data_IF_696402255259
#
_entry.id   IF_696402255259
#
_cell.length_a   1.000
_cell.length_b   1.000
_cell.length_c   1.000
_cell.angle_alpha   90.00
_cell.angle_beta   90.00
_cell.angle_gamma   90.00
#
_symmetry.space_group_name_H-M   'P 1'
#
loop_
_entity.id
_entity.type
_entity.pdbx_description
1 polymer ?
#
# COMPACT_ATOMS: atom_id res chain seq x y z
N UNK A 1 41.30 -12.50 -22.99
CA UNK A 1 41.04 -11.47 -22.05
C UNK A 1 39.51 -11.82 -21.50
N UNK A 2 39.89 -12.40 -20.14
CA UNK A 2 38.40 -12.63 -19.52
C UNK A 2 37.79 -12.08 -19.11
N UNK A 3 36.05 -11.92 -19.19
CA UNK A 3 35.03 -11.76 -18.53
C UNK A 3 35.33 -10.96 -17.00
N UNK A 4 35.99 -11.53 -16.37
CA UNK A 4 36.58 -11.77 -14.72
C UNK A 4 37.26 -10.08 -14.54
N UNK A 5 38.22 -9.69 -15.68
CA UNK A 5 38.70 -7.97 -15.54
C UNK A 5 38.10 -6.97 -15.66
N UNK A 6 36.69 -6.72 -16.25
CA UNK A 6 35.85 -5.89 -16.43
C UNK A 6 34.97 -5.80 -15.04
N UNK A 7 34.97 -6.59 -14.33
CA UNK A 7 34.34 -6.52 -13.35
C UNK A 7 34.93 -5.87 -12.01
N UNK A 8 36.03 -5.39 -12.16
CA UNK A 8 37.05 -5.04 -10.85
C UNK A 8 37.10 -3.27 -11.22
N UNK A 9 36.28 -2.60 -11.85
CA UNK A 9 36.47 -1.36 -12.17
C UNK A 9 35.52 -0.44 -12.22
N UNK A 10 34.17 -1.42 -11.30
CA UNK A 10 32.94 -0.37 -11.17
C UNK A 10 32.92 -0.44 -10.00
N UNK A 11 34.05 0.83 -8.85
CA UNK A 11 33.87 1.31 -7.42
C UNK A 11 33.13 2.19 -7.35
N UNK A 12 31.49 2.36 -7.50
CA UNK A 12 30.97 3.42 -7.18
C UNK A 12 30.07 2.15 -5.82
N UNK A 13 29.84 2.21 -4.58
CA UNK A 13 29.80 1.77 -3.64
C UNK A 13 27.79 1.76 -3.81
N UNK A 14 27.10 1.18 -4.85
CA UNK A 14 25.47 1.13 -4.96
C UNK A 14 24.99 -0.17 -4.12
N UNK A 15 24.83 -0.10 -2.88
CA UNK A 15 24.16 -1.13 -1.93
C UNK A 15 22.96 -1.72 -2.92
N UNK A 16 23.12 -2.95 -3.25
CA UNK A 16 22.00 -3.77 -3.48
C UNK A 16 20.79 -3.75 -2.96
N UNK A 17 20.37 -2.71 -2.92
CA UNK A 17 19.25 -2.49 -1.98
C UNK A 17 18.30 -3.92 -2.93
N UNK A 18 18.23 -5.00 -1.87
CA UNK A 18 17.39 -5.94 -2.35
C UNK A 18 15.88 -5.57 -1.85
N UNK A 19 15.11 -5.30 -2.82
CA UNK A 19 13.59 -5.17 -2.30
C UNK A 19 12.86 -5.88 -1.31
N UNK A 20 12.64 -5.63 -0.53
CA UNK A 20 11.68 -6.70 0.29
C UNK A 20 10.45 -6.62 -0.11
N UNK A 21 9.92 -7.94 -0.45
CA UNK A 21 9.00 -8.63 -0.86
C UNK A 21 7.99 -9.33 0.23
N UNK A 22 6.87 -9.29 -0.24
CA UNK A 22 5.75 -10.25 1.02
C UNK A 22 4.68 -10.55 -0.25
N UNK A 23 4.84 -11.82 -0.37
CA UNK A 23 3.55 -12.98 -0.61
C UNK A 23 2.02 -12.45 -0.21
N UNK A 24 1.41 -12.53 -1.07
CA UNK A 24 -0.79 -12.42 -0.68
C UNK A 24 -1.11 -13.46 -1.53
N UNK A 25 -1.50 -14.53 -1.15
CA UNK A 25 -2.61 -15.48 -1.67
C UNK A 25 -3.61 -15.50 -0.77
N UNK A 26 -4.40 -16.20 -2.02
CA UNK A 26 -6.12 -16.07 -1.15
C UNK A 26 -6.79 -17.39 -1.88
N UNK A 27 -8.05 -18.33 -1.11
CA UNK A 27 -8.09 -19.46 -1.39
C UNK A 27 -9.91 -19.15 -1.41
N UNK A 28 -10.67 -19.58 -2.21
CA UNK A 28 -11.99 -19.31 -2.08
C UNK A 28 -12.56 -20.81 -2.82
N UNK A 29 -13.08 -21.12 -1.17
CA UNK A 29 -13.91 -22.85 -1.22
C UNK A 29 -14.94 -22.76 -3.11
N UNK A 30 -15.14 -22.13 -3.26
CA UNK A 30 -16.40 -22.24 -4.66
C UNK A 30 -15.39 -22.64 -5.49
N UNK A 31 -14.92 -23.90 -5.77
CA UNK A 31 -15.19 -24.30 -7.11
C UNK A 31 -14.93 -24.00 -8.16
N UNK A 32 -13.83 -24.64 -8.96
CA UNK A 32 -13.59 -24.56 -10.14
C UNK A 32 -12.38 -23.47 -10.91
N UNK A 33 -11.50 -23.31 -10.04
CA UNK A 33 -10.46 -22.50 -10.47
C UNK A 33 -8.99 -22.89 -10.03
N UNK A 34 -8.28 -23.57 -10.70
CA UNK A 34 -7.14 -24.94 -11.13
C UNK A 34 -5.92 -24.70 -10.45
N UNK A 35 -5.92 -23.58 -9.29
CA UNK A 35 -4.47 -23.31 -8.54
C UNK A 35 -4.56 -23.53 -7.24
N UNK A 36 -4.03 -24.69 -6.37
CA UNK A 36 -3.72 -24.34 -5.42
C UNK A 36 -3.14 -23.23 -4.64
N UNK A 37 -3.11 -22.93 -3.34
CA UNK A 37 -2.56 -22.00 -2.41
C UNK A 37 -1.05 -22.35 -2.80
N UNK A 38 -0.57 -23.39 -2.43
CA UNK A 38 0.91 -23.67 -2.44
C UNK A 38 1.53 -23.37 -3.95
N UNK A 39 0.54 -23.20 -5.51
CA UNK A 39 0.90 -23.21 -6.29
C UNK A 39 1.25 -21.35 -6.81
N UNK A 40 0.19 -21.00 -6.00
CA UNK A 40 -0.01 -19.22 -6.61
C UNK A 40 1.67 -19.02 -5.55
N UNK A 41 1.92 -19.38 -4.06
CA UNK A 41 3.03 -19.18 -3.54
C UNK A 41 4.17 -19.61 -3.96
N UNK A 42 4.41 -20.94 -4.89
CA UNK A 42 5.84 -20.91 -5.45
C UNK A 42 5.65 -20.00 -6.56
N UNK A 43 4.26 -19.77 -7.98
CA UNK A 43 5.07 -19.10 -8.32
C UNK A 43 5.43 -17.28 -7.93
N UNK A 44 4.94 -17.18 -6.81
CA UNK A 44 5.24 -15.56 -6.23
C UNK A 44 6.74 -15.74 -5.91
N UNK A 45 7.32 -16.58 -5.23
CA UNK A 45 8.32 -17.10 -4.81
C UNK A 45 9.24 -17.08 -5.90
N UNK A 46 8.87 -17.67 -7.38
CA UNK A 46 9.68 -17.62 -8.64
C UNK A 46 9.75 -16.84 -9.37
N UNK A 47 8.68 -15.60 -8.81
CA UNK A 47 8.60 -14.29 -9.04
C UNK A 47 10.09 -13.34 -8.48
N UNK A 48 9.97 -13.36 -7.36
CA UNK A 48 10.77 -12.81 -6.76
C UNK A 48 12.35 -13.20 -6.57
N UNK A 49 12.63 -14.31 -7.26
CA UNK A 49 13.79 -14.72 -7.49
C UNK A 49 14.08 -14.04 -8.65
N UNK A 50 13.40 -14.47 -9.88
CA UNK A 50 13.82 -13.93 -11.06
C UNK A 50 13.85 -12.07 -10.92
N UNK A 51 13.46 -11.23 -10.27
CA UNK A 51 13.15 -9.83 -10.24
C UNK A 51 14.79 -9.71 -9.17
N UNK A 52 15.28 -10.89 -8.55
CA UNK A 52 16.22 -10.78 -7.72
C UNK A 52 15.26 -9.63 -5.91
N UNK A 53 13.95 -10.19 -5.42
CA UNK A 53 13.44 -9.83 -4.47
C UNK A 53 13.75 -10.71 -3.47
N UNK A 54 14.45 -9.92 -2.21
CA UNK A 54 13.93 -10.80 -0.47
C UNK A 54 12.47 -11.03 -0.16
N UNK A 55 11.57 -11.55 -0.62
CA UNK A 55 10.40 -12.63 0.13
C UNK A 55 10.61 -12.24 1.72
N UNK A 56 9.84 -11.24 2.59
CA UNK A 56 10.32 -11.54 3.45
C UNK A 56 8.86 -12.52 4.90
N UNK A 57 7.96 -12.40 4.09
CA UNK A 57 6.64 -12.91 4.47
C UNK A 57 6.07 -13.18 3.83
N UNK A 58 4.88 -14.08 4.10
CA UNK A 58 4.02 -14.87 3.10
C UNK A 58 2.78 -14.71 4.30
N UNK A 59 1.45 -14.03 3.42
CA UNK A 59 0.00 -13.93 3.76
C UNK A 59 -1.23 -14.60 3.40
N UNK A 60 -1.95 -15.48 3.42
CA UNK A 60 -3.00 -16.47 3.07
C UNK A 60 -3.81 -15.96 4.04
N UNK A 61 -5.07 -16.27 3.21
CA UNK A 61 -6.38 -15.96 3.49
C UNK A 61 -7.45 -17.10 3.30
N UNK A 62 -7.72 -18.21 3.93
CA UNK A 62 -8.23 -19.22 3.55
C UNK A 62 -10.28 -18.78 3.48
N UNK A 63 -10.50 -18.92 2.50
CA UNK A 63 -12.14 -18.55 2.49
C UNK A 63 -13.36 -19.82 3.20
N UNK A 64 -12.60 -20.36 3.92
CA UNK A 64 -13.71 -21.42 4.59
C UNK A 64 -15.04 -20.73 5.29
N UNK A 65 -14.88 -19.59 5.86
CA UNK A 65 -16.34 -18.96 6.24
C UNK A 65 -17.06 -18.37 5.00
N UNK A 66 -18.14 -18.23 5.27
CA UNK A 66 -19.38 -17.86 3.97
C UNK A 66 -19.34 -16.35 4.22
N UNK A 67 -18.84 -15.66 4.92
CA UNK A 67 -18.25 -14.61 5.29
C UNK A 67 -17.28 -14.04 4.44
N UNK A 68 -18.15 -13.29 3.35
CA UNK A 68 -17.10 -12.51 2.00
C UNK A 68 -15.63 -11.69 2.80
N UNK A 69 -16.17 -11.73 4.15
CA UNK A 69 -15.33 -9.91 4.36
C UNK A 69 -14.12 -10.04 5.44
N UNK A 70 -14.03 -11.23 5.57
CA UNK A 70 -12.82 -11.19 7.06
C UNK A 70 -11.36 -11.81 5.89
N UNK A 71 -10.85 -11.02 5.84
CA UNK A 71 -9.48 -11.29 5.57
C UNK A 71 -8.52 -10.57 6.57
N UNK A 72 -8.41 -11.13 7.47
CA UNK A 72 -7.33 -10.84 8.62
C UNK A 72 -5.93 -11.06 7.83
N UNK A 73 -5.77 -11.64 7.25
CA UNK A 73 -4.38 -11.95 6.92
C UNK A 73 -3.67 -10.77 5.68
N UNK A 74 -4.80 -10.12 4.78
CA UNK A 74 -4.95 -8.94 4.63
C UNK A 74 -4.81 -8.13 4.99
N UNK A 75 -5.73 -7.79 6.24
CA UNK A 75 -5.63 -6.51 7.28
C UNK A 75 -4.23 -6.20 8.03
N UNK A 76 -3.59 -7.76 8.35
CA UNK A 76 -2.36 -7.67 8.83
C UNK A 76 -1.29 -7.03 7.73
N UNK A 77 -1.44 -7.56 5.93
CA UNK A 77 -0.51 -6.95 5.42
C UNK A 77 -0.16 -5.32 5.36
N UNK A 78 -1.94 -4.88 5.62
CA UNK A 78 -1.72 -3.55 5.48
C UNK A 78 -1.27 -2.64 6.73
N UNK A 79 -1.30 -3.33 8.17
CA UNK A 79 -0.43 -2.52 9.49
C UNK A 79 0.91 -2.88 9.25
N UNK A 80 1.19 -4.22 8.47
CA UNK A 80 2.89 -4.07 8.09
C UNK A 80 3.38 -3.20 7.20
N UNK A 81 2.88 -2.78 6.20
CA UNK A 81 2.76 -1.78 5.27
C UNK A 81 2.77 -0.31 5.74
N UNK A 82 1.94 0.09 6.70
CA UNK A 82 2.14 0.89 7.12
C UNK A 82 3.10 1.03 8.26
N UNK A 83 3.57 0.19 8.69
CA UNK A 83 4.98 0.13 9.73
C UNK A 83 6.20 -0.03 8.45
N UNK A 84 5.43 0.43 6.90
CA UNK A 84 6.79 0.20 6.18
C UNK A 84 8.32 -0.88 6.58
N UNK A 85 7.54 -2.07 6.67
CA UNK A 85 8.46 -3.54 7.32
C UNK A 85 8.55 -3.96 5.75
N UNK A 86 8.34 -4.09 4.71
CA UNK A 86 8.55 -4.67 3.60
C UNK A 86 7.97 -3.53 2.23
N UNK A 87 8.91 -3.54 1.04
CA UNK A 87 8.76 -2.55 -0.42
C UNK A 87 8.01 -3.20 -1.16
N UNK A 88 7.55 -4.38 -1.32
CA UNK A 88 6.53 -4.74 -2.54
C UNK A 88 5.52 -5.85 -2.05
N UNK A 89 4.53 -5.85 -2.15
CA UNK A 89 3.71 -6.90 -2.24
C UNK A 89 3.44 -7.60 -3.20
N UNK A 90 3.65 -8.87 -3.50
CA UNK A 90 3.06 -9.83 -4.92
C UNK A 90 1.90 -10.57 -4.54
N UNK A 91 1.23 -10.46 -6.02
CA UNK A 91 0.09 -11.22 -5.75
C UNK A 91 -0.02 -12.53 -7.11
N UNK A 92 -0.62 -13.26 -6.71
CA UNK A 92 -0.48 -14.17 -8.16
C UNK A 92 -1.27 -13.83 -9.12
N UNK A 93 -2.62 -13.22 -8.92
CA UNK A 93 -3.21 -12.52 -9.80
C UNK A 93 -4.45 -11.61 -9.33
N UNK A 94 -4.25 -10.52 -10.46
CA UNK A 94 -5.81 -9.45 -9.62
C UNK A 94 -6.85 -10.16 -10.59
N UNK A 95 -7.98 -10.39 -10.02
CA UNK A 95 -9.13 -11.02 -10.61
C UNK A 95 -9.72 -9.52 -11.64
N UNK A 96 -9.48 -9.83 -12.53
CA UNK A 96 -9.71 -8.83 -13.24
C UNK A 96 -11.98 -8.43 -13.93
N UNK A 97 -12.65 -8.85 -13.40
CA UNK A 97 -14.27 -8.43 -12.66
C UNK A 97 -14.21 -7.57 -12.00
N UNK A 98 -15.04 -6.46 -12.41
CA UNK A 98 -15.61 -5.27 -12.23
C UNK A 98 -15.02 -4.89 -10.05
N UNK A 99 -16.02 -6.30 -9.81
CA UNK A 99 -15.94 -6.16 -7.95
C UNK A 99 -14.60 -6.49 -7.75
N UNK A 100 -13.73 -7.05 -8.55
CA UNK A 100 -12.45 -7.61 -7.64
C UNK A 100 -11.23 -6.80 -8.38
N UNK A 101 -11.62 -5.42 -9.40
CA UNK A 101 -10.79 -4.83 -9.86
C UNK A 101 -10.37 -3.10 -8.74
N UNK A 102 -12.06 -3.21 -8.78
CA UNK A 102 -12.02 -1.88 -7.67
C UNK A 102 -11.14 -2.03 -6.38
N UNK A 103 -11.46 -3.06 -5.92
CA UNK A 103 -11.02 -3.55 -4.76
C UNK A 103 -8.95 -3.64 -5.23
N UNK A 104 -8.70 -4.34 -6.55
CA UNK A 104 -7.56 -4.25 -6.25
C UNK A 104 -6.47 -2.83 -6.68
N UNK A 105 -7.79 -2.15 -6.92
CA UNK A 105 -7.00 -0.33 -6.68
C UNK A 105 -6.71 0.13 -6.15
N UNK A 106 -7.86 0.28 -5.28
CA UNK A 106 -8.26 1.06 -3.89
C UNK A 106 -6.89 0.34 -2.74
N UNK A 107 -7.04 -1.36 -2.96
CA UNK A 107 -5.35 -1.92 -1.78
C UNK A 107 -4.20 -1.52 -2.86
N UNK A 108 -3.98 -1.46 -3.90
CA UNK A 108 -2.99 -0.64 -4.37
C UNK A 108 -2.90 0.71 -4.11
N UNK A 109 -3.76 1.92 -4.04
CA UNK A 109 -3.58 2.74 -3.65
C UNK A 109 -3.31 3.22 -2.09
N UNK A 110 -3.88 2.70 -1.66
CA UNK A 110 -3.65 2.10 0.33
C UNK A 110 -1.92 2.13 0.67
N UNK A 111 -1.66 1.19 -0.44
CA UNK A 111 -0.23 0.80 -0.45
C UNK A 111 0.60 1.79 -0.56
N UNK A 112 0.40 2.51 -1.97
CA UNK A 112 1.21 3.55 -2.46
C UNK A 112 1.77 4.97 -1.07
N UNK A 113 0.31 5.00 -0.36
CA UNK A 113 0.54 6.08 1.11
C UNK A 113 1.94 5.93 0.98
N UNK A 114 2.24 4.14 1.49
CA UNK A 114 3.00 4.00 2.49
C UNK A 114 4.31 3.77 1.33
N UNK A 115 4.30 3.90 0.17
CA UNK A 115 5.62 3.59 -0.50
C UNK A 115 5.82 2.22 -1.02
N UNK A 116 5.07 1.98 -0.64
CA UNK A 116 5.15 0.09 -1.61
C UNK A 116 4.46 -0.32 -2.46
N UNK A 117 4.76 -1.12 -3.48
CA UNK A 117 4.12 -1.08 -4.67
C UNK A 117 3.23 -2.72 -4.21
N UNK A 118 2.47 -2.74 -5.17
CA UNK A 118 2.26 -4.52 -5.52
C UNK A 118 2.37 -4.27 -7.20
N UNK A 119 2.77 -6.06 -7.17
CA UNK A 119 2.90 -6.70 -8.51
C UNK A 119 2.44 -7.47 -8.28
N UNK A 120 2.19 -7.95 -9.83
CA UNK A 120 0.85 -9.51 -10.44
C UNK A 120 2.46 -10.14 -10.85
N UNK A 121 2.18 -11.43 -10.70
CA UNK A 121 3.17 -12.50 -11.55
C UNK A 121 2.14 -12.80 -12.86
N UNK A 122 0.84 -12.56 -13.22
CA UNK A 122 0.42 -13.23 -14.04
C UNK A 122 -0.05 -11.92 -14.92
N UNK A 123 -0.04 -10.64 -14.19
CA UNK A 123 -0.87 -9.43 -15.27
C UNK A 123 -0.35 -7.88 -14.36
N UNK A 124 0.14 -7.06 -15.38
CA UNK A 124 0.54 -5.85 -14.58
C UNK A 124 -1.01 -4.96 -14.17
N UNK A 125 -0.39 -4.32 -13.42
CA UNK A 125 -1.07 -3.59 -12.34
C UNK A 125 -1.52 -2.47 -13.04
N UNK A 126 -2.76 -1.95 -13.12
CA UNK A 126 -3.56 -0.75 -13.37
C UNK A 126 -2.97 -0.05 -15.08
N UNK A 127 -2.11 -0.79 -15.79
CA UNK A 127 -1.61 -0.21 -16.98
C UNK A 127 -2.56 0.11 -17.97
N UNK A 128 -3.59 -0.90 -17.83
CA UNK A 128 -4.80 -0.84 -18.63
C UNK A 128 -5.83 0.70 -18.91
N UNK A 129 -6.76 0.94 -19.75
CA UNK A 129 -7.27 2.22 -19.72
C UNK A 129 -8.02 2.53 -18.29
N UNK A 130 -9.24 1.75 -18.48
CA UNK A 130 -10.25 1.56 -16.89
C UNK A 130 -9.02 1.42 -15.48
N UNK A 131 -7.83 1.11 -15.74
CA UNK A 131 -7.57 1.08 -14.32
C UNK A 131 -6.60 2.58 -14.01
N UNK A 132 -6.39 3.17 -14.87
CA UNK A 132 -6.25 4.27 -15.28
C UNK A 132 -6.49 5.67 -14.61
N UNK A 133 -8.29 5.40 -15.48
CA UNK A 133 -9.24 6.25 -14.92
C UNK A 133 -9.68 6.26 -13.72
N UNK A 134 -9.80 4.52 -12.94
CA UNK A 134 -9.98 4.37 -11.79
C UNK A 134 -8.94 5.25 -10.37
N UNK A 135 -7.87 5.52 -11.06
CA UNK A 135 -6.55 5.85 -10.30
C UNK A 135 -6.92 7.04 -10.42
N UNK A 136 -7.34 8.11 -11.37
CA UNK A 136 -7.70 9.27 -11.15
C UNK A 136 -8.69 9.35 -10.55
N UNK A 137 -10.22 8.96 -10.55
CA UNK A 137 -10.96 9.03 -9.51
C UNK A 137 -10.54 9.19 -8.22
N UNK A 138 -9.92 8.10 -7.67
CA UNK A 138 -9.06 7.47 -6.13
C UNK A 138 -8.11 8.87 -6.14
N UNK A 139 -7.54 9.28 -6.97
CA UNK A 139 -6.94 10.74 -6.79
C UNK A 139 -7.57 12.09 -6.29
N UNK A 140 -8.52 12.04 -7.31
CA UNK A 140 -8.95 13.11 -7.38
C UNK A 140 -10.06 13.34 -5.91
N UNK A 141 -11.12 12.04 -5.82
CA UNK A 141 -11.49 11.36 -4.23
C UNK A 141 -10.56 12.20 -3.18
N UNK A 142 -9.48 11.48 -2.84
CA UNK A 142 -8.16 12.27 -1.56
C UNK A 142 -8.24 13.54 -1.45
N UNK A 143 -7.87 14.36 -2.79
CA UNK A 143 -7.93 15.66 -2.90
C UNK A 143 -8.80 16.32 -2.19
N UNK A 144 -9.99 16.19 -3.00
CA UNK A 144 -11.58 16.81 -2.42
C UNK A 144 -11.36 16.27 -0.62
N UNK A 145 -11.53 15.14 0.39
CA UNK A 145 -11.13 15.10 1.52
C UNK A 145 -10.39 15.96 2.22
N UNK A 146 -9.36 16.15 1.77
CA UNK A 146 -7.63 16.94 2.08
C UNK A 146 -8.53 18.13 2.24
N UNK A 147 -9.45 18.65 0.63
CA UNK A 147 -9.57 20.14 0.63
C UNK A 147 -11.13 20.35 2.20
N UNK A 148 -12.13 19.74 1.53
CA UNK A 148 -12.78 19.59 3.10
C UNK A 148 -12.30 19.18 4.54
N UNK A 149 -11.34 18.82 4.98
CA UNK A 149 -10.43 18.88 6.11
C UNK A 149 -10.10 20.16 6.48
N UNK A 150 -8.92 20.93 5.21
CA UNK A 150 -8.52 22.10 5.67
C UNK A 150 -9.98 23.18 5.30
N UNK A 151 -11.10 22.99 5.19
CA UNK A 151 -12.34 24.15 4.70
C UNK A 151 -12.85 23.81 6.47
N UNK A 152 -12.92 22.66 7.10
CA UNK A 152 -13.31 22.24 8.39
C UNK A 152 -12.50 23.06 9.81
N UNK A 153 -11.51 22.80 9.18
CA UNK A 153 -10.08 23.53 10.59
C UNK A 153 -10.75 24.96 10.26
N UNK A 154 -10.53 25.47 9.11
CA UNK A 154 -10.85 26.79 8.85
C UNK A 154 -11.88 26.95 10.20
N UNK A 155 -13.18 26.57 9.52
CA UNK A 155 -14.52 27.05 9.92
C UNK A 155 -14.24 27.30 11.74
N UNK A 156 -13.65 25.74 12.33
CA UNK A 156 -13.02 25.96 13.53
C UNK A 156 -12.56 26.62 14.07
N UNK A 157 -11.13 27.36 13.65
CA UNK A 157 -10.24 28.41 13.74
C UNK A 157 -10.81 29.95 13.74
N UNK A 158 -11.95 29.81 12.51
CA UNK A 158 -12.27 30.97 12.95
C UNK A 158 -12.89 31.96 13.40
N UNK A 159 -13.85 31.52 14.68
CA UNK A 159 -14.46 32.00 15.50
C UNK A 159 -13.53 31.77 16.68
N UNK A 160 -12.55 30.88 16.83
CA UNK A 160 -11.21 31.31 17.89
C UNK A 160 -10.60 32.64 17.75
N UNK A 161 -10.40 32.66 16.63
CA UNK A 161 -9.51 34.01 16.14
C UNK A 161 -9.74 35.09 16.80
N UNK A 162 -11.26 35.34 16.12
CA UNK A 162 -12.26 36.17 16.55
C UNK A 162 -12.07 36.43 18.43
N UNK A 163 -12.05 35.38 18.68
CA UNK A 163 -12.18 35.46 20.47
C UNK A 163 -10.60 35.64 20.92
N UNK A 164 -9.47 35.43 20.31
CA UNK A 164 -8.31 35.96 20.47
C UNK A 164 -7.73 34.75 20.60
N UNK A 165 -8.03 33.99 20.64
CA UNK A 165 -7.37 32.68 20.96
C UNK A 165 -6.13 31.92 20.60
N UNK A 166 -5.13 31.68 20.55
CA UNK A 166 -4.28 31.33 20.40
C UNK A 166 -4.07 30.00 19.39
N UNK A 167 -3.70 29.99 18.18
CA UNK A 167 -4.51 28.96 17.10
C UNK A 167 -3.48 27.77 16.19
N UNK A 168 -2.43 28.09 16.88
CA UNK A 168 -1.31 26.99 16.48
C UNK A 168 0.16 27.49 16.85
N UNK A 169 1.01 26.54 17.01
CA UNK A 169 2.33 26.59 16.98
C UNK A 169 2.44 26.46 18.75
N UNK A 170 4.30 26.40 19.07
CA UNK A 170 4.64 26.97 20.64
C UNK A 170 4.15 28.37 20.93
N UNK A 171 3.42 28.22 22.00
CA UNK A 171 3.38 29.59 22.67
C UNK A 171 4.29 30.60 22.94
N UNK A 172 4.04 31.65 22.25
CA UNK A 172 5.08 32.99 22.51
C UNK A 172 5.46 32.60 23.83
N UNK A 173 6.90 33.06 24.73
CA UNK A 173 6.84 32.85 26.05
C UNK A 173 6.77 33.92 26.50
N UNK A 174 5.85 34.88 26.36
CA UNK A 174 5.40 36.04 26.70
C UNK A 174 3.91 35.93 26.83
N UNK A 175 3.15 34.97 26.09
CA UNK A 175 1.59 34.26 26.09
C UNK A 175 1.36 33.21 27.34
N UNK A 176 0.64 34.04 28.21
CA UNK A 176 0.11 33.40 29.12
C UNK A 176 -1.28 33.25 29.20
N UNK A 177 -1.77 32.06 28.28
CA UNK A 177 -3.19 31.52 28.52
C UNK A 177 -3.73 31.40 29.77
N UNK A 178 -4.99 32.15 29.98
CA UNK A 178 -5.90 31.45 31.06
C UNK A 178 -6.26 29.98 30.44
N UNK A 179 -5.86 28.90 30.71
CA UNK A 179 -6.60 28.05 30.44
C UNK A 179 -8.40 27.58 30.88
N UNK A 180 -9.18 27.93 29.46
CA UNK A 180 -10.41 27.74 29.76
C UNK A 180 -11.06 26.43 30.30
N UNK A 181 -11.12 26.49 31.76
CA UNK A 181 -12.18 25.36 32.28
C UNK A 181 -13.32 25.20 31.45
N UNK A 182 -13.64 23.82 30.68
CA UNK A 182 -14.71 23.91 30.18
C UNK A 182 -15.27 21.98 30.39
#
# INVERSE_FOLDING_TARGET
MNLLERYRNDRVWGVICLKRAVAYARYSTDKQYDTSIEKQLEDIREYCKRKGYRLVKEYVDRAESASKEDRPAFQELLQDARRQMFDVVVVHKLNRFARNRYLSVVASHELRKYNVSIESVLEPIGEDPIGQLLWGILDAVNEFERLQTIQEVKMKMRPLAAKGFWMGGKNPFWFQGEESES
#
